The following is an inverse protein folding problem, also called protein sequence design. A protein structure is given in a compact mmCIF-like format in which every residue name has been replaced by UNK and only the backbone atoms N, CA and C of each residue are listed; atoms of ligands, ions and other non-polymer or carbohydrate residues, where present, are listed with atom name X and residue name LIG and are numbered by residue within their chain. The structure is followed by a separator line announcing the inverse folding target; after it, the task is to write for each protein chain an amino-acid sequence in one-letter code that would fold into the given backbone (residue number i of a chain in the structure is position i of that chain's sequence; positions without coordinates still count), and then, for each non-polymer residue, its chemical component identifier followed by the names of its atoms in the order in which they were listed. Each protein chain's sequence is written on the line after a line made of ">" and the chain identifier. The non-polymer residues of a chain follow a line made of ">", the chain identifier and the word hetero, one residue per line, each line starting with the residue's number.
data_IF_602650184978
#
_entry.id   IF_602650184978
#
_cell.length_a   1.000
_cell.length_b   1.000
_cell.length_c   1.000
_cell.angle_alpha   90.00
_cell.angle_beta   90.00
_cell.angle_gamma   90.00
#
_symmetry.space_group_name_H-M   'P 1'
#
loop_
_entity.id
_entity.type
_entity.pdbx_description
1 polymer ?
#
# COMPACT_ATOMS: atom_id res chain seq x y z
N UNK A 1 -27.88 9.81 21.14
CA UNK A 1 -27.11 8.48 20.91
C UNK A 1 -25.97 7.94 20.99
N UNK A 2 -25.12 7.62 21.95
CA UNK A 2 -23.85 7.56 21.86
C UNK A 2 -23.67 5.72 21.47
N UNK A 3 -23.49 5.24 20.02
CA UNK A 3 -23.37 4.10 19.84
C UNK A 3 -21.88 3.84 20.31
N UNK A 4 -21.54 3.08 21.47
CA UNK A 4 -20.32 2.14 21.97
C UNK A 4 -20.39 1.24 20.63
N UNK A 5 -19.28 1.20 19.99
CA UNK A 5 -18.69 0.02 19.25
C UNK A 5 -18.68 -0.83 20.43
N UNK A 6 -18.93 -2.32 20.18
CA UNK A 6 -18.78 -3.57 20.99
C UNK A 6 -17.46 -3.97 21.31
N UNK A 7 -16.44 -3.42 20.42
CA UNK A 7 -15.07 -3.75 20.64
C UNK A 7 -13.95 -2.33 20.19
N UNK A 8 -13.43 -2.20 21.00
CA UNK A 8 -12.25 -1.00 21.10
C UNK A 8 -11.35 -1.80 20.70
N UNK A 9 -10.85 -1.24 19.15
CA UNK A 9 -10.06 -2.08 18.28
C UNK A 9 -8.48 -1.35 19.33
N UNK A 10 -7.77 -2.48 19.45
CA UNK A 10 -6.55 -2.22 20.59
C UNK A 10 -5.17 -1.85 19.96
N UNK A 11 -4.42 -0.57 20.40
CA UNK A 11 -3.66 0.30 20.24
C UNK A 11 -2.74 -1.09 19.29
N UNK A 12 -2.32 -2.32 19.92
CA UNK A 12 -1.74 -2.89 19.33
C UNK A 12 -1.55 -3.03 17.98
N UNK A 13 -2.88 -3.82 17.66
CA UNK A 13 -3.18 -4.55 16.24
C UNK A 13 -2.69 -3.47 15.40
N UNK A 14 -2.97 -2.24 14.72
CA UNK A 14 -2.68 -1.15 13.73
C UNK A 14 -1.04 -1.61 13.94
N UNK A 15 -0.34 -1.49 14.79
CA UNK A 15 0.98 -1.32 15.11
C UNK A 15 2.06 -2.89 14.55
N UNK A 16 1.41 -3.89 14.75
CA UNK A 16 1.71 -5.38 14.20
C UNK A 16 1.38 -5.15 12.63
N UNK A 17 -0.05 -4.96 12.48
CA UNK A 17 -0.05 -4.95 11.01
C UNK A 17 0.57 -3.69 10.21
N UNK A 18 0.98 -3.08 10.80
CA UNK A 18 2.03 -1.72 9.99
C UNK A 18 3.46 -2.89 10.02
N UNK A 19 3.80 -3.25 10.71
CA UNK A 19 5.10 -4.23 11.30
C UNK A 19 5.46 -4.84 9.99
N UNK A 20 4.19 -5.76 10.11
CA UNK A 20 3.74 -7.42 8.83
C UNK A 20 4.14 -6.30 7.29
N UNK A 21 3.36 -5.19 7.42
CA UNK A 21 3.02 -4.45 6.08
C UNK A 21 4.60 -4.05 5.35
N UNK A 22 5.36 -3.31 6.24
CA UNK A 22 6.59 -2.99 6.23
C UNK A 22 7.50 -4.01 6.00
N UNK A 23 7.81 -5.44 6.84
CA UNK A 23 8.69 -6.35 6.41
C UNK A 23 8.58 -7.23 5.25
N UNK A 24 7.42 -7.34 4.96
CA UNK A 24 6.45 -7.97 3.84
C UNK A 24 7.62 -7.19 2.57
N UNK A 25 6.42 -5.74 2.76
CA UNK A 25 7.09 -5.20 1.69
C UNK A 25 8.52 -4.80 1.49
N UNK A 26 9.86 -4.82 2.43
CA UNK A 26 10.76 -4.93 2.58
C UNK A 26 11.81 -6.34 2.08
N UNK A 27 10.89 -7.13 2.40
CA UNK A 27 11.30 -8.49 1.80
C UNK A 27 11.06 -8.26 -0.08
N UNK A 28 9.71 -8.00 -0.10
CA UNK A 28 9.90 -7.78 -2.11
C UNK A 28 10.36 -7.07 -2.27
N UNK A 29 10.77 -5.74 -2.22
CA UNK A 29 11.81 -4.64 -2.65
C UNK A 29 13.61 -5.49 -2.98
N UNK A 30 13.70 -6.16 -1.51
CA UNK A 30 14.98 -6.93 -1.65
C UNK A 30 14.87 -8.07 -2.48
N UNK A 31 13.76 -8.90 -2.87
CA UNK A 31 13.56 -9.76 -4.15
C UNK A 31 13.57 -9.07 -5.08
N UNK A 32 12.50 -8.36 -5.70
CA UNK A 32 12.78 -7.49 -7.18
C UNK A 32 14.13 -7.02 -7.45
N UNK A 33 15.28 -6.47 -6.14
CA UNK A 33 16.16 -5.81 -6.17
C UNK A 33 17.70 -7.10 -6.95
N UNK A 34 17.36 -8.49 -6.22
CA UNK A 34 18.23 -9.52 -6.42
C UNK A 34 17.41 -10.34 -7.18
N UNK A 35 16.71 -11.02 -6.83
CA UNK A 35 16.28 -12.29 -7.79
C UNK A 35 15.49 -12.05 -8.72
N UNK A 36 14.56 -10.88 -8.72
CA UNK A 36 13.60 -10.84 -10.40
C UNK A 36 14.24 -9.84 -11.42
N UNK A 37 15.30 -9.36 -10.52
CA UNK A 37 16.14 -8.23 -11.66
C UNK A 37 16.84 -9.06 -12.91
N UNK A 38 16.40 -8.32 -14.10
CA UNK A 38 16.58 -8.62 -15.14
C UNK A 38 17.59 -7.29 -15.89
N UNK A 39 18.78 -7.91 -16.11
CA UNK A 39 19.98 -6.82 -17.08
C UNK A 39 19.18 -5.68 -18.18
N UNK A 40 18.51 -6.99 -18.98
CA UNK A 40 17.68 -6.42 -20.24
C UNK A 40 16.65 -5.43 -19.92
N UNK A 41 16.34 -5.57 -18.61
CA UNK A 41 15.29 -4.33 -18.30
C UNK A 41 15.08 -3.09 -18.23
N UNK A 42 16.94 -2.96 -18.86
CA UNK A 42 17.34 -1.57 -18.13
C UNK A 42 17.16 -0.89 -19.33
N UNK A 43 17.06 -1.50 -20.97
CA UNK A 43 16.53 -0.68 -22.38
C UNK A 43 15.91 -0.80 -23.08
N UNK A 44 14.28 -0.18 -23.48
CA UNK A 44 13.45 -0.71 -23.70
C UNK A 44 13.00 -0.08 -25.04
N UNK A 45 12.83 -0.48 -26.42
CA UNK A 45 13.17 0.30 -27.27
C UNK A 45 14.08 1.50 -27.85
N UNK A 46 14.81 0.92 -27.01
CA UNK A 46 16.58 1.97 -27.33
C UNK A 46 16.70 2.91 -26.48
N UNK A 47 15.04 3.13 -24.93
CA UNK A 47 15.05 4.01 -24.67
C UNK A 47 15.67 3.58 -23.23
N UNK A 48 16.49 4.19 -22.24
CA UNK A 48 16.64 4.04 -21.21
C UNK A 48 15.90 3.93 -20.05
N UNK A 49 15.85 3.07 -19.08
CA UNK A 49 14.69 2.73 -18.12
C UNK A 49 15.06 3.63 -16.86
N UNK A 50 14.49 3.46 -15.61
CA UNK A 50 14.73 4.38 -14.52
C UNK A 50 15.97 3.16 -13.83
N UNK A 51 15.50 1.79 -14.09
CA UNK A 51 16.78 0.42 -14.00
C UNK A 51 18.00 0.71 -14.88
N UNK A 52 17.57 1.91 -15.89
CA UNK A 52 19.69 2.07 -16.42
C UNK A 52 20.26 2.93 -15.27
N UNK A 53 19.86 3.63 -14.64
CA UNK A 53 20.20 4.46 -13.69
C UNK A 53 20.09 4.15 -12.57
N UNK A 54 19.50 3.42 -11.78
CA UNK A 54 19.48 3.06 -10.54
C UNK A 54 19.44 1.41 -10.24
N UNK A 55 19.82 0.49 -11.66
CA UNK A 55 19.69 -0.80 -11.78
C UNK A 55 19.01 -1.29 -10.46
N UNK A 56 19.14 -1.95 -9.45
CA UNK A 56 18.45 -3.02 -8.58
C UNK A 56 17.42 -1.97 -7.50
N UNK A 57 18.11 -0.79 -7.28
CA UNK A 57 17.35 0.21 -6.75
C UNK A 57 16.49 0.79 -7.21
N UNK A 58 16.01 0.64 -8.52
CA UNK A 58 14.83 0.99 -9.35
C UNK A 58 13.56 0.41 -8.62
N UNK A 59 13.22 -0.56 -8.17
CA UNK A 59 12.07 -1.13 -7.33
C UNK A 59 11.47 -0.36 -5.95
N UNK A 60 12.35 0.12 -5.19
CA UNK A 60 11.78 0.94 -3.96
C UNK A 60 11.11 2.44 -4.87
N UNK A 61 11.37 2.62 -5.85
CA UNK A 61 10.75 3.98 -6.52
C UNK A 61 9.47 3.80 -7.52
N UNK A 62 8.97 2.14 -6.88
CA UNK A 62 7.76 1.19 -7.66
C UNK A 62 6.14 1.69 -7.01
N UNK A 63 5.29 2.50 -7.38
CA UNK A 63 4.63 3.12 -6.44
C UNK A 63 3.77 2.30 -5.54
N UNK A 64 3.65 1.05 -6.05
CA UNK A 64 3.07 0.13 -5.02
C UNK A 64 4.03 0.47 -3.80
N UNK A 65 5.20 -0.12 -4.07
CA UNK A 65 5.75 -0.21 -2.12
C UNK A 65 6.22 1.07 -2.12
N UNK A 66 6.04 2.14 -2.72
CA UNK A 66 5.89 3.86 -1.83
C UNK A 66 4.26 3.83 -0.90
N UNK A 67 3.52 3.63 -1.72
CA UNK A 67 1.77 3.28 -0.83
C UNK A 67 1.90 2.62 -0.29
N UNK A 68 2.77 0.79 0.03
CA UNK A 68 3.03 0.47 0.92
C UNK A 68 3.66 0.51 2.28
N UNK A 69 4.59 1.40 1.85
CA UNK A 69 5.05 2.08 3.04
C UNK A 69 4.41 2.63 3.50
N UNK A 70 4.14 3.72 2.91
CA UNK A 70 3.32 4.85 3.60
C UNK A 70 2.18 4.19 4.57
N UNK A 71 1.15 3.47 4.08
CA UNK A 71 0.21 2.63 4.62
C UNK A 71 0.81 1.90 6.01
N UNK A 72 2.05 1.11 6.01
CA UNK A 72 2.96 0.46 7.00
C UNK A 72 3.30 1.61 8.19
N UNK A 73 4.14 2.73 7.90
CA UNK A 73 3.96 3.53 8.41
C UNK A 73 2.61 4.31 9.29
N UNK A 74 2.23 4.65 8.33
CA UNK A 74 0.92 5.15 9.12
C UNK A 74 -0.34 4.25 10.32
N UNK A 75 0.19 2.87 9.93
CA UNK A 75 -0.77 2.03 10.89
C UNK A 75 0.41 2.32 11.76
N UNK A 76 1.35 2.08 12.04
CA UNK A 76 2.33 2.39 13.16
C UNK A 76 1.79 3.21 14.04
N UNK A 77 1.91 4.90 12.98
CA UNK A 77 1.96 6.10 14.00
C UNK A 77 0.67 5.72 14.62
N UNK A 78 -0.48 5.50 13.74
CA UNK A 78 -2.17 5.35 14.28
C UNK A 78 -1.85 4.30 15.57
N UNK A 79 -1.63 3.61 15.20
CA UNK A 79 -1.70 2.82 16.97
C UNK A 79 -1.19 3.71 18.00
N UNK A 80 -0.15 4.39 18.02
CA UNK A 80 0.58 5.03 18.92
C UNK A 80 -0.01 6.32 18.94
N UNK A 81 -0.41 6.94 18.17
CA UNK A 81 -1.20 8.02 18.46
C UNK A 81 -2.64 8.60 18.00
N UNK A 82 -3.34 7.39 18.07
CA UNK A 82 -4.62 7.75 17.94
C UNK A 82 -5.81 8.10 18.21
N UNK A 83 -5.41 9.11 19.07
CA UNK A 83 -6.07 10.14 19.49
C UNK A 83 -5.66 11.54 19.03
N UNK A 84 -5.17 11.40 17.98
CA UNK A 84 -4.84 12.65 17.20
C UNK A 84 -5.71 12.48 15.95
N UNK A 85 -6.55 12.95 15.83
CA UNK A 85 -7.19 13.74 13.92
C UNK A 85 -6.79 14.02 12.71
N UNK A 86 -5.21 14.71 13.09
CA UNK A 86 -4.36 14.51 12.18
C UNK A 86 -3.95 13.40 11.83
N UNK A 87 -3.50 12.23 12.59
CA UNK A 87 -2.84 11.14 12.22
C UNK A 87 -4.36 10.13 12.18
N UNK A 88 -5.38 10.08 12.19
CA UNK A 88 -6.54 9.03 11.38
C UNK A 88 -6.47 9.51 9.90
N UNK A 89 -6.47 11.39 9.60
CA UNK A 89 -6.86 12.25 8.88
C UNK A 89 -5.38 11.46 7.57
N UNK A 90 -4.30 11.46 8.02
CA UNK A 90 -3.21 11.21 7.48
C UNK A 90 -3.52 9.55 6.63
N UNK A 91 -3.98 8.78 7.87
CA UNK A 91 -4.23 7.39 7.62
C UNK A 91 -5.58 6.89 6.56
N UNK A 92 -6.32 7.72 6.85
CA UNK A 92 -7.17 7.51 5.92
C UNK A 92 -6.54 8.14 4.11
N UNK A 93 -5.80 8.94 4.27
CA UNK A 93 -5.07 9.31 2.63
C UNK A 93 -4.12 8.45 2.14
N UNK A 94 -3.76 7.55 3.41
CA UNK A 94 -2.53 6.37 3.01
C UNK A 94 -3.60 5.33 2.33
N UNK A 95 -4.44 5.00 3.32
CA UNK A 95 -5.61 3.93 2.67
C UNK A 95 -6.57 4.60 1.31
N UNK A 96 -6.47 5.60 0.84
CA UNK A 96 -6.85 6.46 -0.15
C UNK A 96 -5.86 6.25 -1.36
N UNK A 97 -4.61 6.41 -1.69
CA UNK A 97 -3.10 6.16 -1.55
C UNK A 97 -3.67 4.71 -2.57
N UNK A 98 -3.49 3.77 -1.19
CA UNK A 98 -3.54 2.26 -1.68
C UNK A 98 -4.65 1.59 -2.42
N UNK A 99 -5.53 2.43 -2.47
CA UNK A 99 -6.89 2.06 -3.34
C UNK A 99 -6.52 2.59 -4.57
N UNK A 100 -6.12 3.26 -4.80
CA UNK A 100 -5.84 4.29 -6.57
C UNK A 100 -4.56 2.75 -6.78
N UNK A 101 -3.65 2.54 -6.41
CA UNK A 101 -2.78 1.63 -6.39
C UNK A 101 -3.37 0.44 -7.01
N UNK A 102 -4.49 -0.23 -5.69
CA UNK A 102 -4.96 -2.13 -5.89
C UNK A 102 -5.96 -1.47 -7.27
N UNK A 103 -6.80 -0.54 -7.63
CA UNK A 103 -7.43 -0.27 -8.42
C UNK A 103 -6.73 -0.63 -10.20
N UNK A 104 -6.09 0.45 -10.29
CA UNK A 104 -4.93 0.85 -11.29
C UNK A 104 -4.35 -0.68 -11.36
N UNK A 105 -3.44 -1.34 -11.06
CA UNK A 105 -2.97 -2.50 -11.37
C UNK A 105 -4.01 -3.84 -11.50
N UNK A 106 -5.17 -3.67 -10.77
CA UNK A 106 -5.94 -4.62 -11.05
C UNK A 106 -6.59 -4.40 -12.51
N UNK A 107 -7.07 -3.51 -12.58
CA UNK A 107 -7.66 -2.75 -13.65
C UNK A 107 -6.75 -3.75 -15.12
N UNK A 108 -5.17 -3.21 -14.70
CA UNK A 108 -4.34 -3.47 -15.82
C UNK A 108 -3.47 -4.93 -15.92
N UNK A 109 -4.01 -5.42 -15.26
CA UNK A 109 -3.99 -7.23 -15.26
C UNK A 109 -5.46 -8.22 -15.31
N UNK A 110 -6.43 -7.21 -15.53
CA UNK A 110 -7.66 -8.27 -15.63
C UNK A 110 -8.00 -8.32 -17.23
N UNK A 111 -7.56 -7.51 -18.12
CA UNK A 111 -7.77 -7.64 -19.55
C UNK A 111 -6.99 -8.53 -20.07
N UNK A 112 -5.85 -8.96 -19.47
CA UNK A 112 -4.68 -9.77 -20.58
C UNK A 112 -4.52 -11.25 -19.81
N UNK A 113 -5.59 -11.70 -21.20
CA UNK A 113 -5.46 -13.64 -20.49
C UNK A 113 -4.05 -14.10 -20.37
N UNK A 114 -2.69 -13.93 -20.95
CA UNK A 114 -1.66 -14.47 -20.52
C UNK A 114 -0.94 -14.00 -19.45
N UNK A 115 -1.79 -12.94 -18.56
CA UNK A 115 -1.61 -12.80 -16.86
C UNK A 115 -1.98 -13.82 -16.42
N UNK A 116 -2.89 -14.22 -16.44
CA UNK A 116 -3.65 -15.48 -15.97
C UNK A 116 -3.22 -16.75 -16.23
N UNK A 117 -2.54 -17.38 -17.32
CA UNK A 117 -1.83 -18.42 -17.79
C UNK A 117 -0.26 -18.32 -17.23
N UNK A 118 -0.09 -17.59 -16.70
CA UNK A 118 1.56 -17.50 -15.76
C UNK A 118 1.54 -18.70 -14.41
N UNK A 119 2.49 -19.19 -14.03
CA UNK A 119 3.00 -19.96 -12.94
C UNK A 119 1.89 -19.36 -11.63
N UNK A 120 1.89 -20.32 -10.48
CA UNK A 120 0.89 -19.81 -9.62
C UNK A 120 1.79 -18.92 -9.03
N UNK A 121 3.48 -19.10 -8.95
CA UNK A 121 4.30 -18.45 -7.90
C UNK A 121 3.63 -16.99 -8.25
N UNK A 122 3.95 -16.28 -9.38
CA UNK A 122 3.67 -14.57 -10.14
C UNK A 122 2.34 -14.37 -9.81
N UNK A 123 1.02 -15.20 -9.48
CA UNK A 123 0.04 -15.10 -9.16
C UNK A 123 -0.12 -14.71 -7.64
N UNK A 124 0.38 -15.52 -6.63
CA UNK A 124 0.67 -15.56 -5.15
C UNK A 124 1.68 -14.24 -5.15
N UNK A 125 2.82 -14.08 -5.68
CA UNK A 125 3.18 -12.70 -5.41
C UNK A 125 2.69 -11.55 -5.93
N UNK A 126 1.69 -11.71 -6.84
CA UNK A 126 0.77 -10.61 -6.77
C UNK A 126 -0.23 -10.12 -5.94
N UNK A 127 -1.09 -11.02 -5.36
CA UNK A 127 -1.56 -10.88 -4.38
C UNK A 127 -1.03 -10.81 -3.14
N UNK A 128 -0.20 -11.16 -2.76
CA UNK A 128 0.60 -10.83 -1.65
C UNK A 128 1.01 -9.28 -1.56
N UNK A 129 1.55 -8.88 -2.53
CA UNK A 129 2.10 -7.17 -2.85
C UNK A 129 0.97 -6.45 -3.50
N UNK A 130 0.20 -6.82 -4.06
CA UNK A 130 -0.67 -5.81 -4.26
C UNK A 130 -1.86 -5.92 -3.97
N UNK A 131 -2.69 -6.96 -3.23
CA UNK A 131 -3.77 -7.09 -2.94
C UNK A 131 -3.94 -7.07 -0.91
N UNK A 132 -3.41 -7.58 -0.40
CA UNK A 132 -3.15 -7.79 1.17
C UNK A 132 -2.83 -6.59 1.72
N UNK A 133 -2.05 -5.68 1.42
CA UNK A 133 -1.72 -4.14 1.77
C UNK A 133 -3.20 -3.70 1.83
N UNK A 134 -3.53 -3.48 0.40
CA UNK A 134 -4.79 -3.23 0.14
C UNK A 134 -6.23 -3.20 1.81
N UNK A 135 -6.30 -4.60 1.98
CA UNK A 135 -7.38 -5.06 2.42
C UNK A 135 -7.28 -4.66 3.75
N UNK A 136 -5.66 -4.54 4.61
CA UNK A 136 -5.07 -4.39 5.87
C UNK A 136 -5.75 -2.97 6.24
N UNK A 137 -5.02 -2.48 5.34
CA UNK A 137 -5.86 -0.73 5.16
C UNK A 137 -7.19 -0.48 5.44
N UNK A 138 -8.32 -1.01 4.82
CA UNK A 138 -9.32 -1.07 4.55
C UNK A 138 -9.88 -1.74 5.75
N UNK A 139 -9.83 -2.64 6.45
CA UNK A 139 -9.89 -3.66 7.83
C UNK A 139 -9.97 -2.29 8.96
N UNK A 140 -8.60 -2.41 8.93
CA UNK A 140 -8.27 -0.95 10.02
C UNK A 140 -9.32 0.17 9.63
N UNK A 141 -9.16 0.87 8.79
CA UNK A 141 -10.19 2.06 8.27
C UNK A 141 -11.63 1.43 8.68
N UNK A 142 -12.07 0.78 8.67
CA UNK A 142 -13.41 0.38 8.36
C UNK A 142 -13.91 0.12 10.09
N UNK A 143 -12.58 -0.56 10.73
CA UNK A 143 -12.96 -0.53 12.52
C UNK A 143 -12.51 1.16 12.69
N UNK A 144 -11.88 1.84 12.76
CA UNK A 144 -12.04 3.31 13.40
C UNK A 144 -12.38 4.74 12.26
N UNK A 145 -13.54 3.80 11.63
CA UNK A 145 -14.18 4.51 10.66
C UNK A 145 -15.13 6.21 11.01
N UNK A 146 -15.58 5.34 12.19
CA UNK A 146 -16.19 6.50 13.23
C UNK A 146 -15.81 7.26 14.14
N UNK A 147 -14.49 6.92 14.03
CA UNK A 147 -13.67 8.48 14.51
C UNK A 147 -12.76 8.80 13.67
N UNK A 148 -13.40 8.86 12.71
CA UNK A 148 -12.08 9.92 11.46
C UNK A 148 -13.37 10.85 10.87
N UNK A 149 -13.07 12.27 11.26
CA UNK A 149 -14.08 13.12 10.46
C UNK A 149 -13.14 14.01 9.47
N UNK A 150 -13.42 14.08 8.65
CA UNK A 150 -13.12 15.27 7.12
C UNK A 150 -14.38 16.12 7.13
N UNK A 151 -13.68 17.08 7.43
CA UNK A 151 -14.26 18.77 7.07
C UNK A 151 -14.39 19.16 5.75
N UNK A 152 -14.93 19.52 4.76
CA UNK A 152 -14.90 19.97 3.63
C UNK A 152 -14.97 21.61 3.61
N UNK A 153 -14.82 22.22 5.05
CA UNK A 153 -14.70 23.33 5.09
C UNK A 153 -13.43 24.28 4.30
N UNK A 154 -12.32 23.77 3.83
CA UNK A 154 -11.36 24.50 2.98
C UNK A 154 -11.70 24.74 1.75
N UNK A 155 -12.87 24.18 0.97
CA UNK A 155 -13.33 24.89 0.24
C UNK A 155 -14.38 26.33 0.32
N UNK A 156 -13.26 27.64 0.78
CA UNK A 156 -14.32 28.58 0.46
C UNK A 156 -14.11 28.93 -1.56
N UNK A 157 -15.25 28.84 -1.65
CA UNK A 157 -15.58 29.18 -2.74
C UNK A 157 -15.30 30.10 -3.03
N UNK A 158 -14.38 31.00 -3.88
CA UNK A 158 -14.20 32.10 -4.68
C UNK A 158 -15.13 33.27 -4.33
#
# INVERSE_FOLDING_TARGET
>A
MEYKSKYKLHNSVPITMGIIVLLITFLFIVLNGTYFYKENDSIYNNVPQLQAIFKQFTSVFYFTYLSNIFLGIMLIVLGVKRQSMTVKRLFFLSVALITVTFIVYWALISYKQSTWEKPYYEAIKSILTHAIHPIIGFIILGLIRKEVSISSKTIKRP
#
